data_IF_245684906945
#
_entry.id   IF_245684906945
#
_cell.length_a   1.000
_cell.length_b   1.000
_cell.length_c   1.000
_cell.angle_alpha   90.00
_cell.angle_beta   90.00
_cell.angle_gamma   90.00
#
_symmetry.space_group_name_H-M   'P 1'
#
loop_
_entity.id
_entity.type
_entity.pdbx_description
1 polymer ?
#
# COMPACT_ATOMS: atom_id res chain seq x y z
N UNK A 1 -0.49 3.13 13.90
CA UNK A 1 0.69 3.11 14.95
C UNK A 1 1.65 4.96 14.80
N UNK A 2 2.22 4.93 15.25
CA UNK A 2 2.53 6.71 15.89
C UNK A 2 4.31 6.78 15.37
N UNK A 3 4.85 5.44 15.67
CA UNK A 3 5.86 5.30 15.62
C UNK A 3 6.47 3.70 15.51
N UNK A 4 7.90 3.79 14.48
CA UNK A 4 7.90 1.99 13.98
C UNK A 4 8.25 1.21 15.07
N UNK A 5 8.27 -0.21 14.68
CA UNK A 5 8.35 -1.32 15.71
C UNK A 5 10.10 -1.38 15.42
N UNK A 6 10.00 -2.06 16.37
CA UNK A 6 11.76 -3.11 16.47
C UNK A 6 11.95 -3.91 14.94
N UNK A 7 10.85 -4.73 14.75
CA UNK A 7 10.78 -5.22 14.01
C UNK A 7 10.58 -4.88 12.47
N UNK A 8 9.90 -3.67 12.64
CA UNK A 8 10.15 -3.09 11.05
C UNK A 8 11.44 -1.88 10.74
N UNK A 9 12.03 -1.61 11.68
CA UNK A 9 13.51 -1.73 11.41
C UNK A 9 14.52 -2.62 11.31
N UNK A 10 14.21 -3.73 11.69
CA UNK A 10 14.95 -4.87 11.31
C UNK A 10 14.41 -5.34 10.15
N UNK A 11 13.59 -5.37 9.31
CA UNK A 11 12.66 -5.51 7.79
C UNK A 11 13.41 -4.32 7.00
N UNK A 12 13.75 -2.92 7.44
CA UNK A 12 14.01 -2.15 6.60
C UNK A 12 15.43 -2.49 6.65
N UNK A 13 15.93 -2.85 7.19
CA UNK A 13 17.69 -2.90 7.49
C UNK A 13 18.39 -4.11 6.24
N UNK A 14 17.26 -5.05 6.20
CA UNK A 14 17.31 -6.27 5.97
C UNK A 14 17.13 -5.90 4.35
N UNK A 15 15.76 -5.33 3.77
CA UNK A 15 15.74 -5.02 2.60
C UNK A 15 17.11 -4.08 1.94
N UNK A 16 17.06 -3.03 2.89
CA UNK A 16 18.16 -2.11 2.25
C UNK A 16 19.62 -3.01 2.01
N UNK A 17 19.65 -3.95 2.76
CA UNK A 17 21.05 -4.75 2.91
C UNK A 17 20.65 -5.94 1.38
N UNK A 18 20.11 -5.99 0.77
CA UNK A 18 19.81 -6.48 -0.50
C UNK A 18 19.19 -5.26 -1.65
N UNK A 19 19.94 -4.32 -1.24
CA UNK A 19 19.86 -3.14 -2.44
C UNK A 19 18.47 -2.56 -3.12
N UNK A 20 17.52 -2.93 -1.70
CA UNK A 20 16.05 -2.12 -2.05
C UNK A 20 16.25 -0.88 -1.34
N UNK A 21 15.70 -0.14 -2.09
CA UNK A 21 15.23 1.29 -1.54
C UNK A 21 13.93 1.51 -1.02
N UNK A 22 13.23 1.84 -0.13
CA UNK A 22 12.07 1.93 0.64
C UNK A 22 11.47 3.25 0.99
N UNK A 23 10.30 3.65 -0.29
CA UNK A 23 9.62 4.87 -0.14
C UNK A 23 8.35 4.59 0.73
N UNK A 24 7.74 5.54 1.24
CA UNK A 24 6.75 5.52 2.12
C UNK A 24 5.98 6.42 1.41
N UNK A 25 4.56 5.84 0.61
CA UNK A 25 3.54 6.60 0.10
C UNK A 25 1.99 6.83 0.91
N UNK A 26 1.80 7.84 1.90
CA UNK A 26 0.72 7.72 2.74
C UNK A 26 -0.44 8.58 2.70
N UNK A 27 -1.68 8.43 2.36
CA UNK A 27 -2.66 8.95 2.64
C UNK A 27 -2.89 10.05 4.26
N UNK A 28 -2.61 9.50 5.01
CA UNK A 28 -2.54 10.15 6.54
C UNK A 28 -1.88 11.53 6.71
N UNK A 29 -2.11 11.84 7.83
CA UNK A 29 -1.58 13.50 7.95
C UNK A 29 -0.38 13.54 7.89
N UNK A 30 0.18 14.67 7.09
CA UNK A 30 1.65 15.40 6.43
C UNK A 30 2.87 15.50 7.93
N UNK A 31 2.03 15.68 9.16
CA UNK A 31 3.06 15.68 10.16
C UNK A 31 3.42 14.40 10.84
N UNK A 32 2.58 13.22 10.35
CA UNK A 32 2.42 11.94 10.79
C UNK A 32 3.50 11.12 10.18
N UNK A 33 3.03 11.34 9.27
CA UNK A 33 4.01 10.64 7.82
C UNK A 33 5.49 11.56 7.66
N UNK A 34 5.64 12.38 7.83
CA UNK A 34 6.92 12.57 8.37
C UNK A 34 7.56 12.33 9.37
N UNK A 35 7.22 12.49 10.43
CA UNK A 35 7.66 12.00 11.94
C UNK A 35 7.89 10.21 11.68
N UNK A 36 6.85 9.72 10.83
CA UNK A 36 7.82 7.87 11.05
C UNK A 36 8.67 8.16 9.75
N UNK A 37 8.73 9.01 9.26
CA UNK A 37 9.53 8.20 7.97
C UNK A 37 10.93 8.73 8.62
N UNK A 38 11.31 10.05 9.26
CA UNK A 38 11.94 10.52 9.40
C UNK A 38 12.88 9.44 10.40
N UNK A 39 11.80 9.03 11.55
CA UNK A 39 12.14 7.94 12.66
C UNK A 39 12.93 6.65 11.79
N UNK A 40 12.12 6.04 10.53
CA UNK A 40 12.58 5.01 9.76
C UNK A 40 13.86 5.54 9.44
N UNK A 41 14.61 6.78 8.77
CA UNK A 41 15.26 6.96 8.17
C UNK A 41 14.87 7.39 6.20
N UNK A 42 13.85 6.84 5.66
CA UNK A 42 13.30 6.76 4.71
C UNK A 42 12.73 8.03 3.98
N UNK A 43 12.42 7.94 2.92
CA UNK A 43 11.76 8.99 1.79
C UNK A 43 10.66 8.61 1.67
N UNK A 44 9.48 10.07 2.07
CA UNK A 44 8.02 9.49 2.16
C UNK A 44 7.36 10.59 0.88
N UNK A 45 6.05 10.18 0.40
CA UNK A 45 5.36 11.05 -0.37
C UNK A 45 4.02 11.34 0.39
N UNK A 46 3.47 12.49 0.53
CA UNK A 46 2.17 12.66 1.09
C UNK A 46 1.16 13.24 0.36
N UNK A 47 0.22 12.33 0.81
CA UNK A 47 -0.97 12.54 -0.24
C UNK A 47 -2.11 13.46 0.38
N UNK A 48 -2.39 14.43 0.05
CA UNK A 48 -3.63 15.53 0.42
C UNK A 48 -4.60 14.73 -0.21
N UNK A 49 -4.60 14.23 -1.47
CA UNK A 49 -5.89 13.30 -2.30
C UNK A 49 -5.70 12.40 -3.44
N UNK A 50 -6.63 11.36 -3.55
CA UNK A 50 -6.74 10.41 -4.25
C UNK A 50 -6.92 11.16 -6.17
N UNK A 51 -6.32 10.09 -6.81
CA UNK A 51 -6.19 8.88 -7.26
C UNK A 51 -4.45 8.57 -6.05
N UNK A 52 -4.01 7.06 -5.64
CA UNK A 52 -2.76 7.16 -5.60
C UNK A 52 -1.87 7.01 -6.78
N UNK A 53 -1.81 7.07 -7.99
CA UNK A 53 -1.43 7.30 -9.41
C UNK A 53 -0.01 8.56 -9.14
N UNK A 54 -0.68 9.49 -8.10
CA UNK A 54 0.53 11.00 -8.55
C UNK A 54 1.31 10.52 -7.08
N UNK A 55 0.92 10.01 -6.35
CA UNK A 55 2.24 9.26 -5.02
C UNK A 55 3.25 8.96 -5.54
N UNK A 56 2.53 7.56 -6.77
CA UNK A 56 3.90 6.22 -6.79
C UNK A 56 4.71 7.61 -8.19
N UNK A 57 3.99 8.26 -8.70
CA UNK A 57 4.73 9.15 -9.49
C UNK A 57 5.63 9.96 -9.01
N UNK A 58 5.05 10.53 -8.02
CA UNK A 58 6.26 11.58 -6.86
C UNK A 58 7.61 10.59 -6.41
N UNK A 59 6.71 9.36 -5.94
CA UNK A 59 7.77 8.51 -5.31
C UNK A 59 8.93 7.93 -6.10
N UNK A 60 8.25 7.67 -7.86
CA UNK A 60 9.30 7.22 -8.12
C UNK A 60 10.32 8.64 -8.70
N UNK A 61 10.10 9.96 -8.53
CA UNK A 61 10.48 10.71 -8.67
C UNK A 61 11.73 10.84 -7.84
N UNK A 62 11.40 11.22 -6.88
CA UNK A 62 12.28 11.45 -5.41
C UNK A 62 13.09 9.82 -5.13
N UNK A 63 13.20 8.82 -6.03
CA UNK A 63 13.84 8.07 -5.90
C UNK A 63 15.39 7.94 -6.24
N UNK A 64 16.34 7.59 -5.43
CA UNK A 64 17.82 7.90 -5.55
C UNK A 64 18.40 7.42 -6.86
N UNK A 65 17.43 6.49 -7.71
CA UNK A 65 17.79 6.22 -9.32
C UNK A 65 16.49 6.32 -9.98
N UNK A 66 16.70 5.86 -10.90
CA UNK A 66 16.09 5.94 -11.93
C UNK A 66 15.29 4.46 -12.24
N UNK A 67 14.51 4.22 -11.47
CA UNK A 67 14.03 2.50 -11.52
C UNK A 67 13.36 2.14 -12.45
N UNK A 68 13.08 1.19 -13.27
CA UNK A 68 12.20 0.90 -13.86
C UNK A 68 11.36 0.02 -13.63
N UNK A 69 9.69 0.07 -14.02
CA UNK A 69 8.77 -0.51 -14.15
C UNK A 69 8.90 -1.68 -13.28
N UNK A 70 9.55 -2.69 -13.93
CA UNK A 70 9.82 -4.26 -13.36
C UNK A 70 10.85 -4.14 -11.74
N UNK A 71 10.88 -3.00 -11.62
CA UNK A 71 12.16 -2.79 -10.49
C UNK A 71 11.44 -2.49 -9.57
N UNK A 72 10.44 -1.95 -9.51
CA UNK A 72 9.00 -1.43 -8.49
C UNK A 72 7.98 -2.69 -7.79
N UNK A 73 8.15 -2.35 -6.40
CA UNK A 73 6.85 -3.46 -5.96
C UNK A 73 6.28 -2.14 -5.20
N UNK A 74 5.31 -2.40 -4.99
CA UNK A 74 4.21 -1.61 -4.19
C UNK A 74 3.61 -2.63 -2.98
N UNK A 75 3.47 -2.31 -1.70
CA UNK A 75 3.03 -3.02 -0.67
C UNK A 75 2.21 -2.26 -0.47
N UNK A 76 0.91 -2.63 0.10
CA UNK A 76 -0.08 -1.99 0.61
C UNK A 76 -1.56 -2.75 1.03
N UNK A 77 -2.47 -2.50 1.28
CA UNK A 77 -3.59 -3.09 2.27
C UNK A 77 -4.76 -2.94 1.77
N UNK A 78 -4.95 -2.39 1.14
CA UNK A 78 -6.27 -1.49 0.18
C UNK A 78 -6.37 -1.89 -1.20
N UNK A 79 -7.27 -3.02 -1.82
CA UNK A 79 -7.58 -3.48 -3.08
C UNK A 79 -8.45 -2.34 -4.11
N UNK A 80 -8.61 -1.16 -3.63
CA UNK A 80 -9.30 0.23 -4.67
C UNK A 80 -8.34 1.02 -4.50
N UNK A 81 -7.28 0.87 -3.88
CA UNK A 81 -6.61 2.74 -3.36
C UNK A 81 -5.19 1.87 -3.66
N UNK A 82 -4.67 1.00 -3.21
CA UNK A 82 -2.97 0.46 -3.28
C UNK A 82 -3.14 -0.65 -4.78
N UNK A 83 -4.30 -1.28 -5.04
CA UNK A 83 -3.53 -2.27 -6.06
C UNK A 83 -4.40 -1.79 -7.30
N UNK A 84 -5.21 -0.94 -7.28
CA UNK A 84 -5.77 -0.28 -8.51
C UNK A 84 -4.64 0.83 -8.85
N UNK A 85 -3.95 1.80 -7.80
CA UNK A 85 -2.88 2.87 -8.48
C UNK A 85 -1.68 1.59 -8.95
N UNK A 86 -1.61 0.70 -8.43
CA UNK A 86 -0.48 0.18 -8.65
C UNK A 86 -0.36 -0.85 -10.02
N UNK A 87 -1.67 -1.35 -10.34
CA UNK A 87 -2.45 -1.75 -11.83
C UNK A 87 -2.29 -0.26 -12.50
N UNK A 88 -2.68 1.20 -12.65
CA UNK A 88 -2.82 2.03 -13.61
C UNK A 88 -1.45 2.39 -14.07
N UNK A 89 -0.36 2.35 -13.10
CA UNK A 89 0.79 2.61 -13.03
C UNK A 89 1.62 1.30 -14.15
N UNK A 90 1.06 -0.20 -14.06
CA UNK A 90 1.71 -1.55 -14.89
C UNK A 90 2.91 -1.45 -13.55
N UNK A 91 3.00 -1.25 -12.83
CA UNK A 91 3.74 -1.64 -11.42
C UNK A 91 3.24 -2.95 -10.33
N UNK A 92 4.70 -4.08 -10.08
CA UNK A 92 3.68 -5.22 -9.45
C UNK A 92 3.33 -4.75 -8.63
N UNK A 93 2.38 -5.86 -7.83
CA UNK A 93 1.89 -5.70 -6.24
C UNK A 93 2.12 -6.97 -5.32
N UNK A 94 2.36 -6.10 -4.28
CA UNK A 94 1.86 -7.20 -2.98
C UNK A 94 0.91 -6.81 -2.30
N UNK A 95 -0.12 -7.40 -2.04
CA UNK A 95 -1.61 -7.43 -1.07
C UNK A 95 -1.02 -7.55 0.43
N UNK A 96 -0.93 -6.95 1.58
CA UNK A 96 -0.52 -7.23 2.80
C UNK A 96 -2.20 -7.02 3.51
N UNK A 97 -1.95 -7.89 4.50
CA UNK A 97 -3.30 -7.69 5.63
C UNK A 97 -2.91 -6.88 6.38
N UNK A 98 -3.82 -5.86 6.54
CA UNK A 98 -4.19 -4.67 7.51
C UNK A 98 -3.35 -4.88 8.86
N UNK A 99 -3.19 -3.81 9.61
CA UNK A 99 -2.47 -3.97 10.49
C UNK A 99 -3.78 -4.01 12.24
N UNK A 100 -4.37 -2.49 11.56
CA UNK A 100 -5.37 -2.04 12.62
C UNK A 100 -6.83 -1.79 11.81
N UNK A 101 -8.10 -1.94 11.88
CA UNK A 101 -9.03 -1.38 11.43
C UNK A 101 -9.79 -0.74 12.33
N UNK A 102 -9.54 -0.48 13.58
CA UNK A 102 -9.82 0.45 14.75
C UNK A 102 -9.97 1.75 14.15
N UNK A 103 -8.75 2.15 13.78
CA UNK A 103 -8.34 3.53 13.62
C UNK A 103 -8.49 4.17 12.61
N UNK A 104 -9.10 3.08 11.15
CA UNK A 104 -9.37 3.67 9.91
C UNK A 104 -10.09 5.28 9.74
N UNK A 105 -9.77 6.03 9.06
CA UNK A 105 -10.53 7.18 8.88
C UNK A 105 -11.98 6.89 7.84
N UNK A 106 -12.87 7.71 8.01
CA UNK A 106 -14.47 7.72 7.29
C UNK A 106 -14.31 7.01 5.52
N UNK A 107 -12.73 7.53 5.15
CA UNK A 107 -13.06 7.56 3.92
C UNK A 107 -12.30 6.15 3.72
N UNK A 108 -11.62 5.25 4.40
CA UNK A 108 -10.81 4.38 4.09
C UNK A 108 -11.77 3.41 4.41
N UNK A 109 -12.93 3.11 5.59
CA UNK A 109 -14.35 2.69 5.76
C UNK A 109 -15.07 2.67 4.73
N UNK A 110 -15.54 3.68 3.81
CA UNK A 110 -16.19 3.68 3.17
C UNK A 110 -15.70 2.91 1.65
N UNK A 111 -14.11 2.99 1.23
CA UNK A 111 -13.66 2.40 0.36
C UNK A 111 -13.42 0.86 0.74
N UNK A 112 -13.68 0.67 2.16
CA UNK A 112 -13.58 -1.27 2.26
C UNK A 112 -14.93 -1.39 1.99
N UNK A 113 -16.26 -0.79 2.42
CA UNK A 113 -17.38 -0.73 2.04
C UNK A 113 -17.80 -1.46 0.60
N UNK A 114 -17.39 -0.59 -0.36
CA UNK A 114 -16.84 -0.70 -1.80
C UNK A 114 -16.57 -2.16 -2.20
N UNK A 115 -15.16 -2.25 -1.76
CA UNK A 115 -14.45 -3.68 -1.74
C UNK A 115 -15.36 -4.60 -1.68
N UNK A 116 -16.22 -4.75 -0.54
CA UNK A 116 -17.07 -5.65 -0.26
C UNK A 116 -18.09 -6.11 -1.11
N UNK A 117 -18.83 -4.84 -1.48
CA UNK A 117 -19.45 -4.70 -2.70
C UNK A 117 -18.84 -5.46 -4.10
N UNK A 118 -17.22 -5.12 -4.55
CA UNK A 118 -16.78 -5.92 -5.35
C UNK A 118 -16.70 -7.08 -5.52
N UNK A 119 -16.02 -7.67 -4.30
CA UNK A 119 -15.59 -9.07 -3.78
C UNK A 119 -16.96 -9.72 -4.52
N UNK A 120 -18.29 -9.52 -3.53
CA UNK A 120 -19.64 -9.97 -3.75
C UNK A 120 -19.46 -10.49 -5.26
N UNK A 121 -19.57 -8.85 -6.25
CA UNK A 121 -19.95 -8.89 -8.05
C UNK A 121 -18.94 -10.01 -8.12
N UNK A 122 -17.44 -9.96 -7.97
CA UNK A 122 -16.62 -10.92 -8.28
C UNK A 122 -16.72 -12.85 -7.87
N UNK A 123 -16.96 -12.45 -6.70
CA UNK A 123 -17.59 -13.89 -6.68
C UNK A 123 -18.69 -14.48 -7.40
N UNK A 124 -19.55 -13.81 -7.34
CA UNK A 124 -20.84 -13.92 -8.39
C UNK A 124 -20.48 -14.72 -9.72
N UNK A 125 -19.94 -13.52 -10.03
CA UNK A 125 -19.77 -13.42 -11.73
C UNK A 125 -18.28 -14.94 -12.49
N UNK A 126 -17.47 -14.58 -11.72
CA UNK A 126 -16.16 -15.80 -11.54
C UNK A 126 -15.98 -16.20 -10.08
N UNK A 127 -16.48 -17.13 -10.39
CA UNK A 127 -16.22 -17.73 -9.01
C UNK A 127 -14.76 -18.66 -8.97
N UNK A 128 -14.35 -18.99 -9.96
CA UNK A 128 -13.11 -19.49 -9.83
C UNK A 128 -12.12 -17.99 -9.87
N UNK A 129 -11.96 -16.94 -10.20
CA UNK A 129 -11.26 -15.91 -10.29
C UNK A 129 -10.65 -15.59 -8.47
N UNK A 130 -12.70 -15.38 -7.94
CA UNK A 130 -12.48 -15.08 -6.82
C UNK A 130 -11.78 -16.33 -5.71
N UNK A 131 -11.95 -17.23 -5.82
CA UNK A 131 -11.21 -18.68 -5.29
C UNK A 131 -9.69 -18.38 -5.04
N UNK A 132 -8.82 -18.26 -6.59
CA UNK A 132 -7.59 -17.91 -6.86
C UNK A 132 -6.87 -17.00 -6.06
N UNK A 133 -7.70 -15.97 -6.46
CA UNK A 133 -7.15 -14.30 -6.22
C UNK A 133 -7.36 -13.88 -5.08
N UNK A 134 -8.95 -13.66 -4.70
CA UNK A 134 -9.60 -12.97 -3.86
C UNK A 134 -9.96 -13.05 -2.40
N UNK A 135 -9.65 -14.54 -2.15
CA UNK A 135 -10.80 -15.12 -0.80
C UNK A 135 -9.73 -15.20 0.21
N UNK A 136 -8.35 -15.13 -0.31
CA UNK A 136 -7.67 -15.08 1.40
C UNK A 136 -7.61 -13.77 1.35
N UNK A 137 -7.24 -12.95 0.40
CA UNK A 137 -7.90 -11.29 1.26
C UNK A 137 -8.64 -11.28 1.92
N UNK A 138 -9.97 -11.52 1.55
CA UNK A 138 -11.09 -11.45 1.77
C UNK A 138 -11.39 -11.78 3.81
N UNK A 139 -10.94 -13.39 3.46
CA UNK A 139 -10.57 -13.78 5.27
C UNK A 139 -9.85 -13.19 5.87
N UNK A 140 -8.22 -12.65 5.29
CA UNK A 140 -7.38 -11.54 6.13
C UNK A 140 -7.54 -10.77 6.15
N UNK A 141 -8.99 -9.95 5.64
CA UNK A 141 -9.37 -8.27 6.40
C UNK A 141 -10.94 -8.75 7.08
N UNK A 142 -11.20 -9.45 7.19
CA UNK A 142 -11.83 -9.90 8.33
C UNK A 142 -11.63 -10.00 9.85
#
# INVERSE_FOLDING_TARGET
>A
ATEPTDELYKWKSELEGMGFEIIIVSNSGKKRVKHFANMLGIKYVNLSTKPLKRGFKKALKIASTKYKKEEVVVLGDQLLTDVYGAKRMKLSMVLVKAIDNKTERLVTKHNRKNEDKMLKKVCKKNYGLYLVKLKKYEEDRK
#
